data_IF_811629713003
#
_entry.id   IF_811629713003
#
_cell.length_a   1.000
_cell.length_b   1.000
_cell.length_c   1.000
_cell.angle_alpha   90.00
_cell.angle_beta   90.00
_cell.angle_gamma   90.00
#
_symmetry.space_group_name_H-M   'P 1'
#
loop_
_entity.id
_entity.type
_entity.pdbx_description
1 polymer ?
#
# COMPACT_ATOMS: atom_id res chain seq x y z
N UNK A 1 -26.34 68.55 -18.60
CA UNK A 1 -24.96 68.05 -19.17
C UNK A 1 -24.43 66.90 -17.90
N UNK A 2 -24.80 65.92 -17.65
CA UNK A 2 -23.81 65.48 -17.03
C UNK A 2 -22.42 64.96 -17.25
N UNK A 3 -21.62 64.90 -16.61
CA UNK A 3 -19.96 64.71 -16.98
C UNK A 3 -19.61 63.59 -15.78
N UNK A 4 -19.80 62.39 -16.32
CA UNK A 4 -19.62 61.39 -16.13
C UNK A 4 -18.62 60.15 -15.97
N UNK A 5 -17.31 61.24 -16.90
CA UNK A 5 -16.16 60.64 -17.13
C UNK A 5 -14.95 60.58 -16.86
N UNK A 6 -15.12 61.59 -15.19
CA UNK A 6 -13.95 61.78 -14.41
C UNK A 6 -13.59 60.88 -13.60
N UNK A 7 -14.53 59.96 -13.04
CA UNK A 7 -14.61 58.48 -12.22
C UNK A 7 -14.19 57.05 -12.59
N UNK A 8 -14.20 56.96 -13.83
CA UNK A 8 -13.26 55.54 -13.71
C UNK A 8 -11.94 55.82 -13.71
N UNK A 9 -11.54 56.40 -13.89
CA UNK A 9 -9.82 56.57 -14.35
C UNK A 9 -9.21 56.89 -12.62
N UNK A 10 -9.89 57.16 -11.57
CA UNK A 10 -9.63 57.48 -10.05
C UNK A 10 -10.03 56.08 -9.56
N UNK A 11 -11.25 55.53 -10.02
CA UNK A 11 -11.40 53.95 -9.62
C UNK A 11 -10.65 53.39 -9.74
N UNK A 12 -9.91 53.12 -10.81
CA UNK A 12 -8.84 52.20 -11.40
C UNK A 12 -7.33 52.65 -10.73
N UNK A 13 -7.55 53.90 -10.14
CA UNK A 13 -5.89 54.54 -9.48
C UNK A 13 -5.98 53.83 -7.89
N UNK A 14 -7.32 53.90 -7.23
CA UNK A 14 -7.65 53.07 -5.90
C UNK A 14 -7.64 51.03 -6.27
N UNK A 15 -7.56 50.68 -7.24
CA UNK A 15 -7.98 49.64 -7.23
C UNK A 15 -6.29 48.85 -7.55
N UNK A 16 -5.53 49.46 -8.08
CA UNK A 16 -4.10 49.57 -8.56
C UNK A 16 -3.62 49.80 -6.88
N UNK A 17 -3.40 50.46 -6.40
CA UNK A 17 -3.05 50.66 -5.07
C UNK A 17 -3.55 50.11 -4.17
N UNK A 18 -4.93 49.67 -3.99
CA UNK A 18 -5.25 48.81 -2.77
C UNK A 18 -4.47 47.00 -3.39
N UNK A 19 -4.18 46.71 -4.89
CA UNK A 19 -3.95 45.68 -5.05
C UNK A 19 -2.18 45.41 -4.66
N UNK A 20 -1.50 47.19 -4.87
CA UNK A 20 -0.40 47.14 -4.60
C UNK A 20 0.12 47.35 -2.94
N UNK A 21 -0.74 47.65 -1.94
CA UNK A 21 -0.92 46.89 -0.54
C UNK A 21 -1.72 46.30 -0.38
N UNK A 22 -2.05 45.75 -0.88
CA UNK A 22 -2.14 43.92 -0.17
C UNK A 22 -1.19 43.33 0.05
N UNK A 23 -0.96 43.59 1.31
CA UNK A 23 -0.52 42.71 2.32
C UNK A 23 -1.35 41.53 2.61
N UNK A 24 -0.76 40.62 1.85
CA UNK A 24 -1.70 38.64 2.19
C UNK A 24 -1.76 38.78 3.98
N UNK A 25 -0.75 39.12 4.96
CA UNK A 25 -1.09 39.03 6.70
C UNK A 25 0.24 38.19 6.26
N UNK A 26 0.37 37.85 7.76
CA UNK A 26 1.48 36.90 7.99
C UNK A 26 0.58 35.96 8.37
N UNK A 27 1.74 34.61 7.92
CA UNK A 27 1.61 33.31 7.74
C UNK A 27 1.63 32.90 9.06
N UNK A 28 0.41 32.50 10.42
CA UNK A 28 0.47 31.99 11.44
C UNK A 28 0.45 30.67 11.53
N UNK A 29 0.01 30.07 10.31
CA UNK A 29 -0.18 28.39 10.46
C UNK A 29 0.32 27.94 9.41
N UNK A 30 0.91 26.91 9.28
CA UNK A 30 1.33 25.85 8.25
C UNK A 30 1.43 24.71 8.60
N UNK A 31 0.66 23.62 7.75
CA UNK A 31 0.38 22.06 7.60
C UNK A 31 1.24 21.47 6.59
N UNK A 32 2.34 20.62 6.62
CA UNK A 32 2.69 19.95 5.56
C UNK A 32 2.63 18.26 5.98
N UNK A 33 2.16 17.71 4.80
CA UNK A 33 2.12 16.09 4.79
C UNK A 33 2.91 15.52 3.77
N UNK A 34 3.87 14.42 4.23
CA UNK A 34 4.39 13.74 3.01
C UNK A 34 3.89 12.27 3.33
N UNK A 35 3.38 11.53 2.53
CA UNK A 35 3.00 10.30 2.11
C UNK A 35 3.96 9.15 0.82
N UNK A 36 4.26 8.13 1.55
CA UNK A 36 5.10 7.18 0.33
C UNK A 36 4.27 5.85 0.62
N UNK A 37 4.22 5.08 -0.34
CA UNK A 37 4.38 3.89 -0.14
C UNK A 37 4.90 2.74 -0.91
N UNK A 38 5.63 1.95 -0.43
CA UNK A 38 6.28 1.18 -1.08
C UNK A 38 5.86 -0.29 -1.28
N UNK A 39 5.75 -0.85 -1.92
CA UNK A 39 5.24 -2.34 -2.50
C UNK A 39 6.07 -3.51 -3.48
N UNK A 40 7.36 -3.31 -3.07
CA UNK A 40 8.32 -4.53 -3.90
C UNK A 40 7.84 -5.89 -4.41
N UNK A 41 7.63 -6.22 -5.09
CA UNK A 41 7.29 -7.53 -6.10
C UNK A 41 8.37 -8.58 -6.26
N UNK A 42 9.22 -8.48 -4.87
CA UNK A 42 10.36 -9.23 -5.10
C UNK A 42 10.17 -10.50 -4.70
N UNK A 43 9.35 -10.97 -4.32
CA UNK A 43 9.21 -12.55 -3.65
C UNK A 43 7.70 -13.16 -4.44
N UNK A 44 7.34 -13.93 -5.21
CA UNK A 44 5.85 -14.68 -5.03
C UNK A 44 5.45 -14.98 -4.05
N UNK A 45 6.04 -15.62 -3.14
CA UNK A 45 5.32 -15.74 -1.80
C UNK A 45 4.88 -15.52 -0.40
N UNK A 46 6.05 -13.69 -0.81
CA UNK A 46 5.84 -12.54 0.03
C UNK A 46 5.18 -11.13 -0.47
N UNK A 47 4.88 -10.73 -0.18
CA UNK A 47 4.19 -9.34 -0.61
C UNK A 47 4.42 -8.32 0.65
N UNK A 48 5.88 -7.77 0.63
CA UNK A 48 5.77 -6.83 1.51
C UNK A 48 4.87 -5.17 0.49
N UNK A 49 4.44 -4.95 2.17
CA UNK A 49 4.05 -3.37 1.83
C UNK A 49 4.81 -2.60 2.75
N UNK A 50 5.02 -1.18 3.08
CA UNK A 50 5.70 -0.40 3.48
C UNK A 50 5.19 0.54 3.39
N UNK A 51 4.86 1.41 4.08
CA UNK A 51 3.85 2.67 4.23
C UNK A 51 4.98 4.00 5.50
N UNK A 52 4.96 4.96 4.42
CA UNK A 52 5.67 6.39 5.83
C UNK A 52 4.33 6.96 5.35
N UNK A 53 4.60 8.16 6.79
CA UNK A 53 3.88 9.33 6.52
C UNK A 53 4.41 10.44 7.66
N UNK A 54 4.54 11.18 6.94
CA UNK A 54 5.27 12.40 7.86
C UNK A 54 3.74 13.75 7.76
N UNK A 55 3.61 13.87 9.01
CA UNK A 55 2.72 15.40 9.15
C UNK A 55 3.30 16.23 9.98
N UNK A 56 3.65 17.39 9.30
CA UNK A 56 4.18 18.50 10.11
C UNK A 56 3.77 19.70 10.36
N UNK A 57 3.77 20.38 11.52
CA UNK A 57 2.36 21.31 11.81
C UNK A 57 3.36 22.57 12.49
N UNK A 58 3.49 23.87 11.81
CA UNK A 58 4.12 24.52 12.57
C UNK A 58 2.92 25.93 12.34
N UNK A 59 2.85 26.71 13.83
CA UNK A 59 2.05 27.54 14.50
C UNK A 59 3.49 28.49 15.13
N UNK A 60 2.93 30.36 14.80
CA UNK A 60 3.27 30.86 15.08
C UNK A 60 2.57 31.63 16.28
N UNK A 61 2.65 32.18 17.33
CA UNK A 61 1.97 32.49 18.64
C UNK A 61 2.08 34.03 18.63
N UNK A 62 1.37 35.09 18.13
CA UNK A 62 1.11 36.32 17.74
C UNK A 62 1.07 36.74 19.67
N UNK A 63 1.25 36.22 20.72
CA UNK A 63 0.68 36.61 22.29
C UNK A 63 2.34 36.19 22.37
N UNK A 64 3.35 35.52 22.07
CA UNK A 64 4.46 34.82 22.70
C UNK A 64 5.75 34.84 21.78
N UNK A 65 6.73 34.95 22.23
CA UNK A 65 8.09 34.93 21.07
C UNK A 65 7.88 33.20 21.12
N UNK A 66 8.24 32.95 20.07
CA UNK A 66 8.29 31.91 19.38
C UNK A 66 7.64 30.93 18.94
N UNK A 67 8.13 30.13 18.05
CA UNK A 67 7.13 29.13 17.36
C UNK A 67 6.75 27.54 17.72
N UNK A 68 5.88 27.22 17.66
CA UNK A 68 5.45 25.62 17.89
C UNK A 68 5.47 25.02 17.09
N UNK A 69 5.94 24.15 17.45
CA UNK A 69 6.20 22.96 15.71
C UNK A 69 5.81 21.34 16.48
N UNK A 70 5.26 20.66 15.43
CA UNK A 70 4.84 19.37 16.02
C UNK A 70 4.76 18.47 14.67
N UNK A 71 5.43 17.40 15.20
CA UNK A 71 5.83 16.82 13.81
C UNK A 71 4.92 14.82 14.50
N UNK A 72 4.54 14.68 13.16
CA UNK A 72 3.85 13.47 13.65
C UNK A 72 4.35 11.99 12.05
N UNK A 73 5.19 11.23 12.81
CA UNK A 73 5.92 10.55 11.77
C UNK A 73 5.23 8.81 12.18
N UNK A 74 4.67 8.21 11.05
CA UNK A 74 3.94 6.92 11.09
C UNK A 74 4.90 5.94 9.89
N UNK A 75 5.34 4.96 10.45
CA UNK A 75 5.89 4.00 9.65
C UNK A 75 4.71 2.77 10.26
N UNK A 76 4.97 2.03 8.70
CA UNK A 76 3.85 0.91 8.21
C UNK A 76 5.16 -0.12 7.64
N UNK A 77 4.36 -1.89 7.99
CA UNK A 77 5.07 -2.50 7.14
C UNK A 77 4.16 -3.43 7.60
N UNK A 78 3.35 -4.37 6.26
CA UNK A 78 3.22 -5.03 6.00
C UNK A 78 3.23 -6.32 5.18
N UNK A 79 3.61 -7.78 5.85
CA UNK A 79 4.14 -8.78 4.88
C UNK A 79 2.94 -9.91 4.79
N UNK A 80 2.73 -10.18 3.78
CA UNK A 80 1.79 -11.00 3.39
C UNK A 80 2.65 -12.46 2.88
N UNK A 81 2.72 -13.45 3.60
CA UNK A 81 3.39 -14.80 3.41
C UNK A 81 2.26 -16.05 3.20
N UNK A 82 2.40 -16.33 1.57
CA UNK A 82 1.86 -17.67 1.26
C UNK A 82 2.65 -18.81 1.32
N UNK A 83 2.31 -19.35 2.27
CA UNK A 83 2.89 -20.94 2.39
C UNK A 83 3.09 -21.95 1.49
N UNK A 84 1.93 -21.77 0.72
CA UNK A 84 2.14 -22.98 -0.49
C UNK A 84 3.14 -22.44 -1.50
N UNK A 85 3.08 -20.95 -2.18
CA UNK A 85 4.11 -20.69 -2.46
C UNK A 85 5.00 -20.74 -2.34
N UNK A 86 5.67 -20.77 -0.93
CA UNK A 86 7.37 -20.85 -0.69
C UNK A 86 8.18 -22.27 -1.00
N UNK A 87 6.70 -23.09 -0.70
CA UNK A 87 7.09 -25.00 -1.35
C UNK A 87 6.91 -25.28 -2.40
N UNK A 88 5.96 -24.02 -3.40
CA UNK A 88 6.05 -24.47 -4.86
C UNK A 88 7.48 -23.99 -5.53
N UNK A 89 8.28 -23.25 -4.84
CA UNK A 89 9.64 -22.75 -5.14
C UNK A 89 10.38 -24.06 -5.17
N UNK A 90 10.47 -24.83 -4.42
CA UNK A 90 11.35 -26.38 -3.79
C UNK A 90 10.68 -27.20 -5.03
N UNK A 91 9.48 -27.37 -4.59
CA UNK A 91 8.65 -28.36 -5.25
C UNK A 91 7.41 -28.39 -5.73
N UNK A 92 7.31 -29.05 -6.92
CA UNK A 92 6.01 -28.81 -7.63
C UNK A 92 5.13 -29.65 -8.14
N UNK A 93 4.40 -30.65 -7.21
CA UNK A 93 3.78 -31.93 -7.41
C UNK A 93 3.19 -31.78 -8.89
N UNK A 94 3.80 -32.79 -9.87
CA UNK A 94 3.13 -32.95 -10.88
C UNK A 94 1.23 -32.75 -11.16
N UNK A 95 0.87 -31.51 -11.40
CA UNK A 95 -0.31 -31.95 -11.66
C UNK A 95 -1.04 -33.37 -12.13
N UNK A 96 -1.82 -34.24 -11.81
CA UNK A 96 -2.60 -35.42 -12.23
C UNK A 96 -2.89 -34.78 -13.34
N UNK A 97 -3.44 -35.24 -14.50
CA UNK A 97 -4.27 -34.81 -15.67
C UNK A 97 -5.26 -34.54 -15.30
N UNK A 98 -6.26 -33.94 -14.90
CA UNK A 98 -7.52 -33.87 -15.32
C UNK A 98 -8.08 -34.69 -16.34
N UNK A 99 -8.29 -35.74 -16.20
CA UNK A 99 -8.96 -36.46 -17.57
C UNK A 99 -10.23 -35.61 -17.60
N UNK A 100 -10.32 -35.04 -18.78
CA UNK A 100 -11.67 -34.08 -18.99
C UNK A 100 -12.54 -35.48 -19.10
N UNK A 101 -13.96 -35.70 -18.31
CA UNK A 101 -14.88 -36.72 -18.22
C UNK A 101 -15.55 -35.80 -19.59
N UNK A 102 -15.43 -36.55 -20.56
CA UNK A 102 -15.85 -36.12 -22.08
C UNK A 102 -17.27 -36.42 -21.66
N UNK A 103 -18.11 -35.09 -21.40
CA UNK A 103 -19.76 -35.40 -22.36
C UNK A 103 -20.01 -36.82 -22.57
N UNK A 104 -20.78 -36.84 -21.81
CA UNK A 104 -22.17 -37.96 -21.93
C UNK A 104 -23.08 -36.89 -23.02
N UNK A 105 -22.87 -37.08 -24.13
CA UNK A 105 -24.21 -36.87 -25.00
C UNK A 105 -24.85 -38.09 -24.85
N UNK A 106 -26.73 -37.93 -24.68
CA UNK A 106 -27.42 -39.20 -24.87
C UNK A 106 -27.94 -39.15 -26.30
N UNK A 107 -27.00 -40.25 -26.86
CA UNK A 107 -27.35 -40.96 -27.83
C UNK A 107 -28.18 -42.14 -27.57
N UNK A 108 -29.30 -42.53 -27.73
CA UNK A 108 -30.28 -43.59 -27.90
C UNK A 108 -29.98 -44.24 -29.03
N UNK A 109 -29.60 -45.39 -29.28
CA UNK A 109 -29.26 -46.23 -30.34
C UNK A 109 -29.36 -47.82 -29.87
N UNK A 110 -30.50 -48.29 -30.23
CA UNK A 110 -30.77 -49.74 -30.04
C UNK A 110 -29.74 -50.34 -30.96
N UNK A 111 -28.74 -51.27 -30.69
CA UNK A 111 -28.82 -52.97 -31.81
C UNK A 111 -27.66 -53.95 -30.68
N UNK A 112 -28.31 -54.92 -30.75
CA UNK A 112 -27.80 -56.57 -30.46
C UNK A 112 -26.63 -56.60 -29.93
N UNK A 113 -25.94 -57.74 -29.54
CA UNK A 113 -25.63 -58.94 -29.83
C UNK A 113 -24.17 -58.73 -29.89
N UNK A 114 -23.35 -59.25 -29.78
CA UNK A 114 -22.00 -60.25 -29.75
C UNK A 114 -21.01 -60.46 -28.61
N UNK A 115 -21.26 -61.28 -27.70
CA UNK A 115 -20.81 -61.94 -26.57
C UNK A 115 -18.69 -62.51 -27.73
N UNK A 116 -17.88 -61.36 -26.42
CA UNK A 116 -16.69 -61.98 -26.76
C UNK A 116 -16.05 -61.61 -25.28
N UNK A 117 -14.77 -62.62 -25.26
CA UNK A 117 -14.53 -62.80 -23.78
C UNK A 117 -13.50 -61.71 -22.65
N UNK A 118 -13.94 -61.93 -21.45
CA UNK A 118 -13.45 -61.03 -20.86
C UNK A 118 -11.69 -61.08 -20.65
N UNK A 119 -10.96 -60.34 -21.09
CA UNK A 119 -9.69 -59.82 -20.52
C UNK A 119 -9.59 -59.62 -19.57
N UNK A 120 -9.47 -60.05 -18.59
CA UNK A 120 -9.15 -60.00 -16.93
C UNK A 120 -7.91 -58.81 -17.10
N UNK A 121 -8.25 -57.53 -17.32
CA UNK A 121 -7.40 -56.51 -17.34
C UNK A 121 -6.88 -57.05 -15.91
N UNK A 122 -5.23 -57.06 -15.50
CA UNK A 122 -4.60 -57.18 -14.21
C UNK A 122 -4.32 -55.65 -14.06
N UNK A 123 -5.55 -55.10 -13.07
CA UNK A 123 -5.26 -53.69 -11.97
C UNK A 123 -3.49 -54.25 -11.20
N UNK A 124 -2.91 -53.01 -12.37
CA UNK A 124 -1.09 -52.61 -12.12
C UNK A 124 -1.81 -51.78 -10.63
N UNK A 125 -2.20 -52.59 -9.35
CA UNK A 125 -1.96 -51.53 -8.46
C UNK A 125 -0.47 -50.19 -8.67
N UNK A 126 -0.80 -49.30 -8.86
CA UNK A 126 0.29 -48.31 -8.93
C UNK A 126 0.79 -48.52 -7.61
N UNK A 127 1.71 -48.60 -7.21
CA UNK A 127 2.29 -48.46 -5.83
C UNK A 127 2.25 -46.95 -5.26
N UNK A 128 1.85 -46.22 -4.62
CA UNK A 128 2.09 -45.48 -4.19
C UNK A 128 2.89 -44.79 -3.32
N UNK A 129 3.79 -44.80 -3.99
CA UNK A 129 5.53 -44.06 -3.81
C UNK A 129 5.16 -43.38 -2.65
N UNK A 130 5.58 -43.56 -1.75
CA UNK A 130 5.40 -42.10 -0.42
C UNK A 130 6.44 -41.38 -1.16
N UNK A 131 5.66 -39.93 -1.37
CA UNK A 131 6.86 -39.33 -1.92
C UNK A 131 6.24 -37.80 -0.46
N UNK A 132 6.93 -37.72 0.91
CA UNK A 132 7.17 -36.53 1.30
C UNK A 132 6.98 -35.35 1.69
N UNK A 133 7.62 -34.99 -0.04
CA UNK A 133 7.26 -33.74 -0.18
C UNK A 133 5.89 -33.44 -1.16
N UNK A 134 5.16 -34.14 -1.46
CA UNK A 134 3.93 -34.09 -1.54
C UNK A 134 3.19 -34.31 -0.45
N UNK A 135 3.32 -34.99 0.72
CA UNK A 135 2.48 -34.94 1.76
C UNK A 135 2.74 -33.58 2.26
N UNK A 136 3.77 -32.93 2.18
CA UNK A 136 4.78 -31.48 3.10
C UNK A 136 3.89 -30.65 2.38
N UNK A 137 3.47 -30.09 1.18
CA UNK A 137 2.96 -29.42 0.21
C UNK A 137 1.64 -29.67 0.25
N UNK A 138 0.81 -31.12 0.27
CA UNK A 138 -0.64 -31.24 0.86
C UNK A 138 -0.96 -29.91 2.16
N UNK A 139 0.31 -30.29 2.83
CA UNK A 139 -0.14 -29.48 4.10
C UNK A 139 -0.33 -27.92 4.52
N UNK A 140 0.20 -27.79 3.24
CA UNK A 140 1.20 -25.82 3.41
C UNK A 140 -0.33 -25.57 2.52
N UNK A 141 -0.69 -26.76 1.45
CA UNK A 141 -2.07 -26.23 0.78
C UNK A 141 -3.15 -25.89 1.84
N UNK A 142 -3.76 -26.48 2.80
CA UNK A 142 -4.32 -26.40 4.16
C UNK A 142 -4.05 -24.75 4.97
N UNK A 143 -2.72 -24.13 5.00
CA UNK A 143 -3.02 -23.38 5.85
C UNK A 143 -3.09 -21.75 5.03
N UNK A 144 -3.69 -20.90 5.40
CA UNK A 144 -4.01 -19.98 4.89
C UNK A 144 -2.67 -18.45 4.41
N UNK A 145 -2.93 -17.68 3.75
CA UNK A 145 -1.99 -16.88 3.94
C UNK A 145 -1.50 -16.15 5.64
N UNK A 146 -0.85 -16.05 5.60
CA UNK A 146 -0.32 -15.03 7.12
C UNK A 146 0.14 -14.01 6.87
N UNK A 147 -1.07 -12.51 7.69
CA UNK A 147 -0.15 -11.68 7.39
C UNK A 147 0.33 -10.88 8.73
N UNK A 148 1.23 -10.15 8.82
CA UNK A 148 2.05 -9.68 9.72
C UNK A 148 2.04 -8.59 9.38
N UNK A 149 2.18 -7.06 10.27
CA UNK A 149 1.59 -6.26 10.72
C UNK A 149 2.44 -5.80 11.35
N UNK A 150 3.58 -4.26 11.03
CA UNK A 150 3.77 -3.61 12.56
C UNK A 150 4.06 -2.32 12.03
N UNK A 151 3.44 -1.54 12.94
CA UNK A 151 3.04 0.14 12.88
C UNK A 151 3.97 1.23 13.80
N UNK A 152 4.06 1.51 13.81
CA UNK A 152 5.33 2.38 14.66
C UNK A 152 4.56 4.53 14.25
N UNK A 153 4.21 4.71 15.52
CA UNK A 153 3.77 6.22 15.09
C UNK A 153 5.11 7.14 16.61
N UNK A 154 5.53 8.18 15.68
CA UNK A 154 6.47 9.13 16.47
C UNK A 154 5.76 9.91 16.39
N UNK A 155 5.22 11.01 17.53
CA UNK A 155 4.88 12.42 17.75
C UNK A 155 6.11 13.11 18.89
N UNK A 156 6.47 14.26 17.82
CA UNK A 156 7.53 15.33 18.42
C UNK A 156 7.04 16.54 18.50
N UNK A 157 7.17 17.00 19.40
CA UNK A 157 6.58 18.79 19.89
C UNK A 157 7.21 19.53 20.55
N UNK A 158 7.89 20.66 19.67
CA UNK A 158 8.45 21.84 20.47
C UNK A 158 7.98 23.00 20.62
N UNK A 159 7.98 23.80 21.84
CA UNK A 159 7.40 25.18 21.50
C UNK A 159 8.80 26.25 21.94
N UNK A 160 8.50 27.58 21.58
CA UNK A 160 9.24 28.81 21.72
C UNK A 160 10.14 28.57 20.66
N UNK A 161 10.32 27.78 20.05
CA UNK A 161 11.51 27.93 18.56
C UNK A 161 11.66 29.35 17.94
N UNK A 162 13.09 29.64 18.04
CA UNK A 162 13.36 30.74 17.29
C UNK A 162 14.35 30.08 16.10
N UNK A 163 13.77 30.57 14.77
CA UNK A 163 14.52 30.70 13.78
C UNK A 163 13.54 29.43 13.15
N UNK A 164 14.66 29.06 11.35
CA UNK A 164 14.17 28.17 10.58
C UNK A 164 13.97 26.65 10.96
N UNK A 165 13.09 26.17 10.73
CA UNK A 165 12.61 24.48 10.60
C UNK A 165 13.40 23.59 9.70
N UNK A 166 14.51 23.48 10.43
CA UNK A 166 15.20 23.06 8.80
C UNK A 166 14.22 21.19 8.19
N UNK A 167 14.54 21.25 7.00
CA UNK A 167 13.38 20.12 6.26
C UNK A 167 13.98 18.58 6.92
N UNK A 168 15.01 18.75 7.03
CA UNK A 168 15.15 17.34 7.58
C UNK A 168 14.05 16.55 8.80
N UNK A 169 14.19 18.01 9.62
CA UNK A 169 12.93 17.78 10.89
C UNK A 169 11.86 17.21 10.85
N UNK A 170 11.64 18.22 9.59
CA UNK A 170 10.13 17.92 9.21
C UNK A 170 10.00 16.19 8.78
N UNK A 171 10.58 16.03 7.82
CA UNK A 171 10.81 14.40 7.67
C UNK A 171 10.93 13.03 8.75
N UNK A 172 11.36 14.24 9.98
CA UNK A 172 11.82 13.08 11.01
C UNK A 172 13.47 12.62 10.44
N UNK A 173 13.79 12.80 9.98
CA UNK A 173 15.57 12.39 9.09
C UNK A 173 16.69 13.22 10.94
N UNK A 174 16.03 14.07 11.88
CA UNK A 174 17.04 15.10 12.36
C UNK A 174 16.38 14.74 13.75
N UNK A 175 17.09 14.47 14.66
CA UNK A 175 16.51 14.59 16.20
C UNK A 175 16.61 16.38 16.56
N UNK A 176 15.81 16.28 17.56
CA UNK A 176 15.30 17.57 18.19
C UNK A 176 16.39 18.59 18.56
N UNK A 177 17.52 17.99 18.92
CA UNK A 177 18.40 18.58 19.61
C UNK A 177 19.36 19.33 18.35
N UNK A 178 18.72 19.22 17.40
CA UNK A 178 19.88 20.17 16.29
C UNK A 178 18.87 21.43 15.59
N UNK A 179 17.65 21.85 16.24
CA UNK A 179 17.01 22.41 16.70
C UNK A 179 17.12 24.10 17.38
N UNK A 180 18.62 24.21 18.16
CA UNK A 180 19.49 25.23 18.60
C UNK A 180 20.14 26.30 17.73
#
# INVERSE_FOLDING_TARGET
>A
SWSGQSNLNDYRGYILTALKEFDPGKVTQTSESFNTTYNPAIFKWMKPSFNYTANFRWSDDLTREGQNISTQLRFGSNFTITPVQMIELIYKPKSAKKTSSANRSRGRSRNRSRSQPEKKKEETKAKTSFNPLNTLHGFFKRINPVSLSYTETLNRSANQIIGEVPTGYKFGWLPYHDLD
#
